data_IF_765686500976
#
_entry.id   IF_765686500976
#
_cell.length_a   1.000
_cell.length_b   1.000
_cell.length_c   1.000
_cell.angle_alpha   90.00
_cell.angle_beta   90.00
_cell.angle_gamma   90.00
#
_symmetry.space_group_name_H-M   'P 1'
#
loop_
_entity.id
_entity.type
_entity.pdbx_description
1 polymer ?
#
# COMPACT_ATOMS: atom_id res chain seq x y z
N UNK A 1 22.95 -4.17 9.15
CA UNK A 1 21.77 -5.02 7.93
C UNK A 1 20.81 -4.12 7.32
N UNK A 2 21.18 -4.44 6.25
CA UNK A 2 20.08 -3.33 5.44
C UNK A 2 18.45 -4.59 5.36
N UNK A 3 17.35 -3.76 5.91
CA UNK A 3 16.15 -4.24 5.51
C UNK A 3 15.22 -3.97 4.57
N UNK A 4 15.99 -5.16 3.77
CA UNK A 4 15.11 -5.36 2.27
C UNK A 4 14.54 -6.91 1.71
N UNK A 5 13.31 -6.76 0.57
CA UNK A 5 13.36 -7.58 0.27
C UNK A 5 12.85 -7.57 -1.35
N UNK A 6 12.83 -8.52 -2.32
CA UNK A 6 12.10 -8.44 -3.46
C UNK A 6 10.63 -8.84 -2.99
N UNK A 7 9.69 -7.50 -3.61
CA UNK A 7 8.13 -7.82 -4.02
C UNK A 7 7.97 -8.43 -5.22
N UNK A 8 6.75 -9.10 -4.88
CA UNK A 8 5.91 -9.32 -6.67
C UNK A 8 4.63 -8.59 -6.66
N UNK A 9 4.67 -7.57 -7.58
CA UNK A 9 3.07 -6.97 -7.44
C UNK A 9 2.04 -7.57 -8.92
N UNK A 10 1.46 -7.80 -8.83
CA UNK A 10 0.51 -8.46 -9.54
C UNK A 10 -1.01 -7.08 -9.96
N UNK A 11 -0.87 -6.49 -10.65
CA UNK A 11 -2.22 -5.61 -11.08
C UNK A 11 -2.67 -5.33 -12.70
N UNK A 12 -3.61 -4.89 -12.46
CA UNK A 12 -4.44 -4.78 -13.34
C UNK A 12 -4.72 -3.29 -13.72
N UNK A 13 -4.14 -2.52 -15.04
CA UNK A 13 -4.25 -1.16 -15.17
C UNK A 13 -5.68 -0.42 -16.36
N UNK A 14 -6.03 0.29 -16.20
CA UNK A 14 -7.14 0.80 -17.37
C UNK A 14 -7.30 0.42 -19.10
N UNK A 15 -5.78 -0.29 -19.11
CA UNK A 15 -5.92 -0.19 -20.26
C UNK A 15 -5.89 -1.77 -20.77
N UNK A 16 -6.98 -2.60 -20.22
CA UNK A 16 -7.70 -3.84 -20.61
C UNK A 16 -7.78 -4.86 -19.35
N UNK A 17 -8.24 -5.93 -19.68
CA UNK A 17 -7.88 -7.44 -18.55
C UNK A 17 -6.77 -7.79 -18.42
N UNK A 18 -5.63 -7.31 -19.61
CA UNK A 18 -4.72 -8.12 -19.15
C UNK A 18 -3.80 -8.14 -17.74
N UNK A 19 -3.27 -8.41 -17.05
CA UNK A 19 -2.88 -8.87 -15.75
C UNK A 19 -0.95 -8.47 -16.09
N UNK A 20 -0.42 -7.43 -15.26
CA UNK A 20 0.65 -7.45 -15.30
C UNK A 20 1.17 -8.11 -14.05
N UNK A 21 2.47 -8.08 -13.94
CA UNK A 21 3.15 -8.68 -13.25
C UNK A 21 4.75 -8.46 -12.88
N UNK A 22 5.10 -7.50 -12.18
CA UNK A 22 6.65 -7.05 -11.91
C UNK A 22 7.02 -7.40 -10.53
N UNK A 23 8.76 -7.26 -10.48
CA UNK A 23 8.96 -7.16 -9.26
C UNK A 23 10.25 -6.10 -8.85
N UNK A 24 9.68 -5.66 -7.76
CA UNK A 24 10.59 -4.70 -7.42
C UNK A 24 11.18 -4.84 -5.38
N UNK A 25 12.40 -4.13 -5.76
CA UNK A 25 13.68 -3.91 -4.55
C UNK A 25 12.53 -3.08 -3.26
N UNK A 26 12.28 -3.54 -2.27
CA UNK A 26 11.64 -3.16 -1.64
C UNK A 26 12.45 -3.00 0.05
N UNK A 27 12.54 -1.67 0.67
CA UNK A 27 13.78 -1.36 1.60
C UNK A 27 12.81 -0.39 3.13
N UNK A 28 13.39 -1.13 3.75
CA UNK A 28 12.22 -0.30 5.55
C UNK A 28 13.44 0.85 5.13
N UNK A 29 12.81 2.13 5.34
CA UNK A 29 13.57 3.56 5.46
C UNK A 29 13.17 4.48 6.57
N UNK A 30 13.76 5.12 6.74
CA UNK A 30 13.14 6.49 7.99
C UNK A 30 12.43 7.60 6.85
N UNK A 31 11.51 8.38 7.46
CA UNK A 31 10.68 9.70 7.08
C UNK A 31 10.58 10.21 8.24
N UNK A 32 10.36 11.55 7.96
CA UNK A 32 9.91 12.31 9.19
C UNK A 32 11.16 12.47 10.17
N UNK A 33 11.88 12.28 10.58
CA UNK A 33 12.74 12.17 11.45
C UNK A 33 12.34 11.14 12.32
N UNK A 34 12.28 10.02 12.11
CA UNK A 34 11.70 8.97 12.83
C UNK A 34 13.68 8.64 13.02
N UNK A 35 14.13 8.17 14.10
CA UNK A 35 15.42 7.87 14.56
C UNK A 35 15.55 6.16 14.74
N UNK A 36 14.76 5.82 15.36
CA UNK A 36 14.68 4.78 16.27
C UNK A 36 13.98 3.39 15.67
N UNK A 37 13.23 3.45 14.58
CA UNK A 37 12.57 2.63 14.09
C UNK A 37 12.20 3.38 12.82
N UNK A 38 12.38 2.08 11.40
CA UNK A 38 12.36 2.90 9.96
C UNK A 38 10.51 2.44 9.79
N UNK A 39 10.31 3.59 9.42
CA UNK A 39 8.65 3.95 9.58
C UNK A 39 7.78 3.97 8.30
N UNK A 40 8.91 3.29 7.00
CA UNK A 40 8.44 3.70 5.43
C UNK A 40 8.72 2.73 4.78
N UNK A 41 8.44 2.51 3.36
CA UNK A 41 9.08 1.82 2.73
C UNK A 41 9.41 2.26 1.41
N UNK A 42 10.34 2.34 0.74
CA UNK A 42 10.71 2.61 -0.49
C UNK A 42 10.75 1.34 -1.74
N UNK A 43 10.29 1.66 -2.68
CA UNK A 43 10.58 0.90 -3.45
C UNK A 43 11.34 1.57 -4.76
N UNK A 44 11.93 0.31 -5.47
CA UNK A 44 12.94 0.80 -6.68
C UNK A 44 11.93 -0.27 -7.72
N UNK A 45 11.51 1.02 -8.73
CA UNK A 45 11.14 0.75 -9.99
C UNK A 45 12.15 0.28 -10.79
N UNK A 46 11.56 -0.59 -11.81
CA UNK A 46 12.78 -1.21 -12.74
C UNK A 46 13.31 -0.23 -13.74
N UNK A 47 13.13 1.07 -13.91
CA UNK A 47 13.87 2.23 -14.18
C UNK A 47 14.60 3.12 -13.60
N UNK A 48 14.89 1.94 -12.37
CA UNK A 48 15.37 2.99 -11.16
C UNK A 48 14.95 4.27 -10.22
N UNK A 49 13.61 4.47 -11.21
CA UNK A 49 13.09 5.45 -9.96
C UNK A 49 12.47 4.81 -8.77
N UNK A 50 12.62 6.16 -7.85
CA UNK A 50 12.90 5.38 -5.97
C UNK A 50 11.13 6.29 -5.83
N UNK A 51 10.12 5.39 -4.97
CA UNK A 51 8.66 5.70 -4.57
C UNK A 51 8.51 5.77 -2.93
N UNK A 52 8.40 6.51 -2.23
CA UNK A 52 8.30 6.22 -0.46
C UNK A 52 6.94 6.40 -0.24
N UNK A 53 6.66 5.48 0.54
CA UNK A 53 5.30 5.13 0.80
C UNK A 53 5.72 5.40 2.34
N UNK A 54 4.99 5.83 3.33
CA UNK A 54 4.80 6.10 4.96
C UNK A 54 3.83 5.21 5.53
N UNK A 55 4.39 4.24 6.55
CA UNK A 55 3.79 3.52 7.47
C UNK A 55 2.97 4.36 8.01
N UNK A 56 1.20 5.19 8.04
CA UNK A 56 0.85 5.76 9.07
C UNK A 56 0.20 4.24 10.60
N UNK A 57 -0.31 3.19 10.16
CA UNK A 57 -0.98 2.45 11.02
C UNK A 57 -0.61 1.06 10.53
N UNK A 58 -0.45 0.00 10.92
CA UNK A 58 -0.25 -1.54 10.95
C UNK A 58 -0.32 -2.38 12.10
N UNK A 59 -0.83 -3.70 12.24
CA UNK A 59 -1.73 -4.27 13.26
C UNK A 59 -0.22 -5.84 13.01
N UNK A 60 -0.01 -5.46 12.08
CA UNK A 60 1.30 -6.98 11.84
C UNK A 60 1.00 -7.67 11.28
N UNK A 61 -0.48 -7.93 10.91
CA UNK A 61 -0.70 -9.55 10.56
C UNK A 61 -1.28 -9.33 9.67
N UNK A 62 -2.87 -7.80 9.40
CA UNK A 62 -3.73 -8.65 8.87
C UNK A 62 -4.05 -7.04 8.22
N UNK A 63 -3.36 -6.09 8.09
CA UNK A 63 -3.59 -4.90 7.24
C UNK A 63 -2.19 -3.91 7.29
N UNK A 64 -2.24 -2.77 6.41
CA UNK A 64 -1.23 -1.72 6.33
C UNK A 64 -1.78 -0.56 5.94
N UNK A 65 -1.45 0.64 6.40
CA UNK A 65 -2.10 1.84 6.25
C UNK A 65 -0.89 2.29 5.82
N UNK A 66 -0.84 3.38 4.10
CA UNK A 66 0.34 3.44 4.01
C UNK A 66 -0.51 5.02 3.31
N UNK A 67 0.53 6.28 3.72
CA UNK A 67 0.76 7.41 2.83
C UNK A 67 1.67 7.71 1.38
N UNK A 68 1.08 8.10 1.02
CA UNK A 68 1.30 7.95 -0.73
C UNK A 68 1.50 9.03 -1.28
N UNK A 69 2.48 10.24 -0.94
CA UNK A 69 2.50 11.34 -0.84
C UNK A 69 2.69 11.74 -2.50
N UNK A 70 3.09 10.69 -3.27
CA UNK A 70 3.78 11.47 -4.78
C UNK A 70 2.07 11.18 -5.74
N UNK A 71 1.00 11.31 -4.61
CA UNK A 71 -0.48 11.12 -5.64
C UNK A 71 -1.39 11.76 -5.06
N UNK A 72 -2.38 12.44 -5.80
CA UNK A 72 -3.00 13.26 -5.17
C UNK A 72 -2.97 14.48 -4.46
N UNK A 73 -1.97 15.17 -5.44
CA UNK A 73 -1.06 16.71 -4.58
C UNK A 73 -0.51 16.23 -3.44
N UNK A 74 -0.23 15.38 -2.53
CA UNK A 74 0.08 14.81 -1.27
C UNK A 74 -0.44 14.19 -0.70
N UNK A 75 -1.33 13.75 -1.15
CA UNK A 75 -3.11 13.47 -0.26
C UNK A 75 -3.53 11.85 -0.46
N UNK A 76 -2.61 11.10 -1.22
CA UNK A 76 -2.53 9.82 -1.60
C UNK A 76 -2.39 8.78 -0.23
N UNK A 77 -3.10 7.83 -0.41
CA UNK A 77 -3.24 6.64 0.84
C UNK A 77 -3.89 5.26 0.13
N UNK A 78 -2.82 4.69 0.88
CA UNK A 78 -3.97 3.20 0.62
C UNK A 78 -4.07 2.06 1.88
N UNK A 79 -4.88 1.49 1.85
CA UNK A 79 -4.69 0.25 2.85
C UNK A 79 -4.73 -0.79 1.99
N UNK A 80 -3.67 -1.56 2.36
CA UNK A 80 -2.79 -2.98 2.08
C UNK A 80 -3.80 -3.70 3.25
N UNK A 81 -4.37 -5.16 2.29
CA UNK A 81 -5.02 -5.66 3.68
C UNK A 81 -4.69 -7.79 3.07
N UNK A 82 -4.15 -8.29 4.40
CA UNK A 82 -4.39 -9.61 4.22
C UNK A 82 -4.77 -9.94 2.95
N UNK A 83 -4.60 -10.75 2.27
CA UNK A 83 -5.22 -11.62 1.14
C UNK A 83 -6.56 -12.71 2.14
N UNK A 84 -6.06 -12.86 3.14
CA UNK A 84 -6.99 -13.76 4.05
C UNK A 84 -8.33 -13.02 5.14
N UNK A 85 -8.15 -11.78 4.81
CA UNK A 85 -8.83 -10.78 5.40
C UNK A 85 -9.75 -9.51 4.26
N UNK A 86 -9.16 -10.31 3.44
CA UNK A 86 -9.88 -8.84 1.74
C UNK A 86 -11.27 -8.88 2.17
N UNK A 87 -11.82 -10.11 2.05
CA UNK A 87 -13.92 -10.35 2.29
C UNK A 87 -14.22 -10.35 3.85
N UNK A 88 -13.46 -9.68 4.49
CA UNK A 88 -13.56 -9.34 6.02
C UNK A 88 -13.03 -8.29 6.88
N UNK A 89 -12.24 -7.58 6.60
CA UNK A 89 -10.95 -6.51 6.54
C UNK A 89 -11.37 -5.76 8.35
N UNK A 90 -10.54 -6.16 8.74
CA UNK A 90 -10.64 -5.49 10.20
C UNK A 90 -11.34 -4.40 10.58
N UNK A 91 -12.26 -4.15 12.06
CA UNK A 91 -12.50 -2.98 12.12
C UNK A 91 -11.55 -1.48 12.63
N UNK A 92 -10.65 -2.27 13.36
CA UNK A 92 -9.22 -1.12 13.40
C UNK A 92 -8.83 -0.62 12.46
N UNK A 93 -8.45 -1.23 10.93
CA UNK A 93 -8.17 -1.08 9.74
C UNK A 93 -8.67 -0.64 8.84
N UNK A 94 -10.18 0.01 9.32
CA UNK A 94 -11.27 0.91 8.89
C UNK A 94 -11.15 1.37 9.25
N UNK A 95 -11.28 1.48 10.79
CA UNK A 95 -11.57 3.06 11.33
C UNK A 95 -10.03 3.79 11.54
N UNK A 96 -9.08 2.99 11.27
CA UNK A 96 -7.76 3.69 10.86
C UNK A 96 -7.42 4.41 9.65
N UNK A 97 -8.20 4.30 8.56
CA UNK A 97 -8.20 4.62 7.23
C UNK A 97 -9.45 6.01 7.29
N UNK A 98 -10.73 5.54 7.83
CA UNK A 98 -11.90 6.61 7.81
C UNK A 98 -10.64 7.44 8.13
N UNK A 99 -9.90 7.48 9.40
CA UNK A 99 -9.60 8.61 10.65
C UNK A 99 -8.46 9.70 10.01
N UNK A 100 -7.29 8.62 9.32
CA UNK A 100 -6.01 9.17 8.48
C UNK A 100 -6.45 9.58 7.27
N UNK A 101 -7.20 8.81 6.43
CA UNK A 101 -7.39 8.80 5.09
C UNK A 101 -8.73 9.17 4.29
N UNK A 102 -9.80 8.82 5.07
CA UNK A 102 -10.83 9.46 4.66
C UNK A 102 -11.36 10.55 5.71
N UNK A 103 -11.06 11.65 6.44
CA UNK A 103 -12.10 12.25 7.48
C UNK A 103 -12.71 12.94 7.48
N UNK A 104 -13.25 13.00 5.94
CA UNK A 104 -14.12 13.93 5.39
C UNK A 104 -14.97 13.32 4.43
N UNK A 105 -15.27 11.79 4.33
CA UNK A 105 -15.55 10.92 4.62
C UNK A 105 -15.80 11.33 1.80
N UNK A 106 -14.75 11.25 1.71
CA UNK A 106 -14.28 11.28 0.14
C UNK A 106 -14.50 10.27 -0.34
N UNK A 107 -14.98 10.12 -1.53
CA UNK A 107 -14.95 8.79 -2.24
C UNK A 107 -13.83 8.16 -2.02
N UNK A 108 -14.25 6.94 -1.37
CA UNK A 108 -12.88 5.55 -1.85
C UNK A 108 -12.78 5.08 -2.87
N UNK A 109 -11.67 4.72 -3.94
CA UNK A 109 -11.64 3.37 -4.67
C UNK A 109 -11.02 2.32 -4.52
N UNK A 110 -11.89 1.45 -4.59
CA UNK A 110 -11.47 -0.40 -4.50
C UNK A 110 -10.88 -0.71 -5.43
N UNK A 111 -8.92 -0.47 -5.39
CA UNK A 111 -8.15 -1.04 -6.30
C UNK A 111 -8.39 -2.43 -6.60
N UNK A 112 -8.62 -3.05 -5.38
CA UNK A 112 -8.91 -5.21 -5.42
C UNK A 112 -10.62 -5.34 -5.05
N UNK A 113 -11.08 -6.38 -6.50
CA UNK A 113 -12.09 -6.42 -6.23
C UNK A 113 -12.16 -8.47 -7.05
N UNK A 114 -12.58 -9.00 -5.77
CA UNK A 114 -12.54 -10.35 -5.90
C UNK A 114 -12.88 -10.96 -7.02
N UNK A 115 -13.80 -10.92 -7.47
CA UNK A 115 -14.58 -11.70 -9.27
C UNK A 115 -13.90 -10.80 -10.03
N UNK A 116 -13.10 -10.02 -9.95
CA UNK A 116 -12.25 -9.66 -10.65
C UNK A 116 -10.49 -10.24 -10.66
N UNK A 117 -10.13 -9.91 -9.55
CA UNK A 117 -8.68 -10.55 -9.35
C UNK A 117 -8.57 -11.60 -8.56
N UNK A 118 -9.59 -12.41 -8.40
CA UNK A 118 -9.32 -14.10 -8.15
C UNK A 118 -9.38 -14.51 -9.18
N UNK A 119 -8.63 -15.08 -9.98
CA UNK A 119 -8.43 -16.31 -11.10
C UNK A 119 -9.72 -17.20 -9.99
N UNK A 120 -10.84 -17.78 -10.42
CA UNK A 120 -11.78 -18.98 -10.67
C UNK A 120 -10.88 -20.26 -10.27
#
# INVERSE_FOLDING_TARGET
MEKSVTSVFTFRNSSGDQEYTVSEEVKAIFTYNYTNKTNAIQYTLKNGTTLNDTLIFSDGETCDLFSVPYMNGGKGCELWVNGKNVDNIPQCCLFAYKFFCNPRGIKNHWAYKKNVCKKS
#
